data_IF_443540777036
#
_entry.id   IF_443540777036
#
_cell.length_a   1.000
_cell.length_b   1.000
_cell.length_c   1.000
_cell.angle_alpha   90.00
_cell.angle_beta   90.00
_cell.angle_gamma   90.00
#
_symmetry.space_group_name_H-M   'P 1'
#
loop_
_entity.id
_entity.type
_entity.pdbx_description
1 polymer ?
#
# COMPACT_ATOMS: atom_id res chain seq x y z
N UNK A 1 16.68 -25.58 -13.52
CA UNK A 1 16.95 -24.34 -13.46
C UNK A 1 16.40 -24.10 -12.25
N UNK A 2 16.75 -23.40 -11.43
CA UNK A 2 15.75 -22.87 -10.19
C UNK A 2 15.54 -21.01 -10.42
N UNK A 3 14.22 -21.23 -10.78
CA UNK A 3 14.01 -19.46 -11.03
C UNK A 3 13.64 -19.35 -9.65
N UNK A 4 15.52 -18.98 -9.17
CA UNK A 4 15.58 -18.40 -7.73
C UNK A 4 14.93 -16.75 -8.01
N UNK A 5 13.26 -16.46 -7.49
CA UNK A 5 13.02 -15.07 -7.42
C UNK A 5 13.53 -14.10 -6.63
N UNK A 6 14.55 -13.69 -7.22
CA UNK A 6 15.30 -12.81 -6.40
C UNK A 6 14.67 -11.90 -5.53
N UNK A 7 14.74 -12.21 -4.16
CA UNK A 7 14.03 -11.26 -3.39
C UNK A 7 15.05 -10.19 -2.98
N UNK A 8 14.44 -9.27 -3.90
CA UNK A 8 14.79 -7.77 -3.90
C UNK A 8 15.04 -7.22 -2.91
N UNK A 9 15.71 -6.56 -2.23
CA UNK A 9 15.82 -5.85 -0.64
C UNK A 9 15.85 -4.20 -1.53
N UNK A 10 14.78 -3.42 -1.14
CA UNK A 10 14.51 -2.43 -1.33
C UNK A 10 14.45 -1.28 -0.27
N UNK A 11 15.49 -0.14 -0.17
CA UNK A 11 14.86 0.54 1.36
C UNK A 11 14.32 1.42 1.07
N UNK A 12 13.44 1.58 1.85
CA UNK A 12 12.00 2.41 1.40
C UNK A 12 11.71 3.32 2.99
N UNK A 13 11.38 4.97 2.50
CA UNK A 13 11.10 6.13 3.80
C UNK A 13 9.22 5.93 3.96
N UNK A 14 8.83 5.99 4.66
CA UNK A 14 7.34 6.31 5.05
C UNK A 14 7.42 6.96 6.64
N UNK A 15 6.98 7.86 6.19
CA UNK A 15 6.08 8.90 7.38
C UNK A 15 7.96 9.24 8.32
N UNK A 16 9.02 9.59 7.44
CA UNK A 16 10.02 9.67 8.33
C UNK A 16 10.71 8.39 8.36
N UNK A 17 10.67 7.36 9.04
CA UNK A 17 11.22 6.60 9.19
C UNK A 17 11.46 5.29 7.99
N UNK A 18 12.79 4.59 8.10
CA UNK A 18 13.49 4.07 6.98
C UNK A 18 12.80 2.74 7.04
N UNK A 19 12.36 1.63 6.07
CA UNK A 19 11.73 0.63 6.19
C UNK A 19 12.62 -0.55 5.17
N UNK A 20 13.08 -1.63 5.28
CA UNK A 20 13.67 -2.85 4.42
C UNK A 20 12.89 -3.46 4.16
N UNK A 21 12.09 -3.17 2.68
CA UNK A 21 11.14 -4.03 2.64
C UNK A 21 11.69 -5.55 1.42
N UNK A 22 11.73 -6.68 1.53
CA UNK A 22 12.05 -7.61 0.68
C UNK A 22 10.99 -8.12 -0.23
N UNK A 23 11.15 -8.03 -0.93
CA UNK A 23 9.77 -8.24 -2.34
C UNK A 23 10.15 -8.68 -3.15
N UNK A 24 9.16 -9.58 -3.48
CA UNK A 24 9.78 -10.23 -5.54
C UNK A 24 8.85 -9.29 -6.46
N UNK A 25 8.27 -8.09 -6.18
CA UNK A 25 8.20 -6.66 -6.66
C UNK A 25 9.42 -6.07 -7.27
N UNK A 26 9.50 -5.32 -8.52
CA UNK A 26 10.06 -4.43 -9.10
C UNK A 26 10.13 -3.61 -7.83
N UNK A 27 11.31 -2.99 -7.50
CA UNK A 27 11.98 -1.61 -6.70
C UNK A 27 11.14 -0.33 -7.22
N UNK A 28 10.91 -0.37 -8.45
CA UNK A 28 9.98 1.15 -8.77
C UNK A 28 8.59 1.01 -8.48
N UNK A 29 8.21 -0.42 -8.48
CA UNK A 29 6.33 -0.63 -7.58
C UNK A 29 7.00 -0.48 -6.30
N UNK A 30 8.06 -1.37 -5.74
CA UNK A 30 7.95 -1.05 -4.16
C UNK A 30 7.99 0.73 -3.55
N UNK A 31 8.85 1.45 -4.56
CA UNK A 31 9.35 3.15 -4.19
C UNK A 31 8.19 3.68 -4.02
N UNK A 32 6.84 3.00 -5.47
CA UNK A 32 5.67 3.78 -5.69
C UNK A 32 4.71 3.77 -4.72
N UNK A 33 4.58 2.21 -4.32
CA UNK A 33 3.70 2.37 -3.00
C UNK A 33 4.05 2.89 -1.60
N UNK A 34 5.28 2.87 -1.18
CA UNK A 34 5.77 3.17 -0.06
C UNK A 34 5.55 4.98 -0.47
N UNK A 35 5.52 5.08 -1.82
CA UNK A 35 5.11 7.33 -1.72
C UNK A 35 4.08 6.69 -1.60
N UNK A 36 3.17 6.34 -1.94
CA UNK A 36 1.25 6.42 -1.74
C UNK A 36 1.34 6.22 -0.33
N UNK A 37 1.81 5.64 0.75
CA UNK A 37 1.47 5.07 1.56
C UNK A 37 1.67 6.56 2.36
N UNK A 38 3.56 7.03 2.32
CA UNK A 38 3.56 8.44 2.95
C UNK A 38 2.56 9.40 2.87
N UNK A 39 2.26 9.62 1.46
CA UNK A 39 1.47 10.82 1.17
C UNK A 39 0.07 10.58 1.76
N UNK A 40 -0.46 8.96 1.72
CA UNK A 40 -1.98 9.25 2.09
C UNK A 40 -1.56 9.51 3.82
N UNK A 41 -0.58 9.00 4.65
CA UNK A 41 -0.32 9.24 6.37
C UNK A 41 -0.08 10.81 6.12
N UNK A 42 0.62 11.59 5.47
CA UNK A 42 0.68 13.08 5.31
C UNK A 42 -0.66 13.38 5.18
N UNK A 43 -1.91 13.23 4.31
CA UNK A 43 -3.08 13.73 4.03
C UNK A 43 -3.70 13.40 5.49
N UNK A 44 -4.07 12.78 6.09
CA UNK A 44 -4.48 12.42 7.29
C UNK A 44 -4.28 12.92 8.60
N UNK A 45 -2.71 12.62 8.57
CA UNK A 45 -1.85 13.85 9.54
C UNK A 45 -2.34 14.91 9.76
N UNK A 46 -2.48 16.02 8.56
CA UNK A 46 -3.07 17.10 8.39
C UNK A 46 -4.69 17.00 9.09
N UNK A 47 -5.53 16.37 8.58
CA UNK A 47 -6.59 16.30 9.04
C UNK A 47 -6.95 15.89 10.66
N UNK A 48 -6.49 15.12 10.83
CA UNK A 48 -6.19 14.84 12.44
C UNK A 48 -4.56 15.48 13.18
N UNK A 49 -4.17 15.79 13.67
CA UNK A 49 -2.91 15.85 13.78
C UNK A 49 -2.40 15.38 15.39
N UNK A 50 -3.47 15.12 16.27
CA UNK A 50 -3.40 14.75 17.63
C UNK A 50 -3.37 13.25 17.32
N UNK A 51 -3.23 12.50 16.37
CA UNK A 51 -3.30 11.02 16.68
C UNK A 51 -1.48 10.69 16.43
N UNK A 52 -1.40 9.67 17.24
CA UNK A 52 -0.33 8.81 17.24
C UNK A 52 0.30 8.43 15.77
N UNK A 53 1.39 8.78 15.35
CA UNK A 53 2.54 8.09 14.28
C UNK A 53 1.44 6.41 13.87
N UNK A 54 1.21 5.77 14.84
CA UNK A 54 1.20 4.70 14.72
C UNK A 54 -0.37 4.15 14.36
N UNK A 55 -1.24 4.93 14.97
CA UNK A 55 -2.88 5.09 14.82
C UNK A 55 -3.00 5.86 13.44
N UNK A 56 -2.17 6.61 13.24
CA UNK A 56 -2.42 7.31 11.48
C UNK A 56 -1.54 5.82 10.28
N UNK A 57 -1.04 5.49 11.04
CA UNK A 57 -0.09 4.21 10.12
C UNK A 57 -1.62 3.07 9.89
N UNK A 58 -1.79 2.80 11.13
CA UNK A 58 -3.12 2.02 10.64
C UNK A 58 -4.60 2.56 9.62
N UNK A 59 -4.80 3.87 10.03
CA UNK A 59 -5.90 4.35 9.50
C UNK A 59 -5.05 4.47 8.12
N UNK A 60 -4.34 4.60 7.68
CA UNK A 60 -3.93 4.79 6.42
C UNK A 60 -3.93 3.52 6.04
N UNK A 61 -3.37 2.11 6.21
CA UNK A 61 -3.71 1.35 6.44
C UNK A 61 -5.24 0.64 5.56
N UNK A 62 -5.73 1.08 6.81
CA UNK A 62 -7.38 0.56 6.79
C UNK A 62 -8.04 0.99 5.55
N UNK A 63 -7.70 2.29 5.54
CA UNK A 63 -8.54 3.15 4.32
C UNK A 63 -8.17 2.69 3.34
N UNK A 64 -6.49 2.49 2.96
CA UNK A 64 -5.74 1.70 1.57
C UNK A 64 -6.72 0.02 1.55
N UNK A 65 -7.12 -0.61 2.12
CA UNK A 65 -7.20 -1.88 2.44
C UNK A 65 -8.93 -1.06 1.95
N UNK A 66 -9.70 -0.55 2.43
CA UNK A 66 -10.84 -0.54 1.92
C UNK A 66 -11.22 0.00 0.27
N UNK A 67 -10.49 0.61 -0.23
CA UNK A 67 -10.36 1.30 -1.33
C UNK A 67 -10.29 0.13 -2.07
N UNK A 68 -9.30 -0.98 -2.15
CA UNK A 68 -8.43 -1.85 -2.35
C UNK A 68 -9.51 -2.62 -2.66
N UNK A 69 -10.35 -3.20 -1.28
CA UNK A 69 -11.34 -4.21 -1.25
C UNK A 69 -12.66 -3.86 -1.94
N UNK A 70 -12.92 -2.40 -2.44
CA UNK A 70 -14.02 -1.85 -3.09
C UNK A 70 -13.97 -2.13 -4.55
N UNK A 71 -12.93 -1.64 -5.03
CA UNK A 71 -12.72 -1.96 -6.31
C UNK A 71 -12.24 -2.88 -6.46
N UNK A 72 -11.91 -4.61 -5.77
CA UNK A 72 -11.96 -6.07 -5.77
C UNK A 72 -13.49 -6.19 -5.71
N UNK A 73 -14.38 -5.62 -5.50
CA UNK A 73 -15.49 -5.96 -4.92
C UNK A 73 -16.36 -5.63 -6.44
N UNK A 74 -16.21 -4.20 -6.92
CA UNK A 74 -16.63 -3.68 -8.37
C UNK A 74 -16.55 -4.55 -9.36
N UNK A 75 -15.15 -4.83 -9.27
CA UNK A 75 -14.38 -6.04 -10.76
C UNK A 75 -15.23 -7.59 -10.65
N UNK A 76 -15.64 -7.65 -9.55
CA UNK A 76 -16.20 -9.05 -9.44
C UNK A 76 -17.46 -8.86 -9.39
N UNK A 77 -18.20 -8.36 -9.38
CA UNK A 77 -19.65 -7.52 -9.91
C UNK A 77 -19.32 -7.47 -11.52
N UNK A 78 -18.89 -6.62 -11.94
CA UNK A 78 -18.86 -6.47 -13.65
C UNK A 78 -18.82 -7.53 -13.87
N UNK A 79 -17.74 -8.52 -13.85
CA UNK A 79 -17.65 -10.23 -14.28
C UNK A 79 -18.29 -10.24 -14.12
N UNK A 80 -19.43 -10.64 -12.98
CA UNK A 80 -21.15 -11.64 -12.74
C UNK A 80 -21.78 -10.88 -13.86
N UNK A 81 -22.22 -9.43 -14.24
CA UNK A 81 -23.01 -8.67 -15.13
C UNK A 81 -22.64 -9.04 -16.20
N UNK A 82 -21.57 -9.40 -16.91
CA UNK A 82 -20.76 -9.55 -18.43
C UNK A 82 -20.84 -11.72 -19.09
N UNK A 83 -21.42 -12.34 -17.84
CA UNK A 83 -21.59 -13.05 -18.13
C UNK A 83 -23.53 -13.48 -18.17
N UNK A 84 -24.13 -12.98 -18.00
CA UNK A 84 -25.85 -12.83 -18.53
C UNK A 84 -26.26 -12.59 -19.58
#
# INVERSE_FOLDING_TARGET
MGEEKSKRRTTVKINGQSYVISGQADVSHIKEVAKFVDEKMKKMRNVNPYLDSTQLAVLAAVNISDEYLRLKKQQESIKKDGEK
#
